data_IF_083179154386
#
_entry.id   IF_083179154386
#
_cell.length_a   1.000
_cell.length_b   1.000
_cell.length_c   1.000
_cell.angle_alpha   90.00
_cell.angle_beta   90.00
_cell.angle_gamma   90.00
#
_symmetry.space_group_name_H-M   'P 1'
#
loop_
_entity.id
_entity.type
_entity.pdbx_description
1 polymer ?
#
# COMPACT_ATOMS: atom_id res chain seq x y z
N UNK A 1 9.45 0.23 -12.98
CA UNK A 1 9.93 1.17 -11.86
C UNK A 1 8.97 0.82 -10.90
N UNK A 2 7.55 1.33 -11.04
CA UNK A 2 6.66 1.97 -9.94
C UNK A 2 6.08 0.63 -9.02
N UNK A 3 6.05 -0.60 -9.90
CA UNK A 3 5.84 -2.13 -8.86
C UNK A 3 7.00 -2.08 -7.73
N UNK A 4 8.34 -2.07 -8.52
CA UNK A 4 9.76 -2.17 -7.42
C UNK A 4 9.67 -1.05 -5.96
N UNK A 5 9.06 -0.02 -6.47
CA UNK A 5 8.93 1.05 -5.67
C UNK A 5 7.76 0.59 -4.46
N UNK A 6 6.87 0.51 -4.89
CA UNK A 6 5.41 -0.13 -4.10
C UNK A 6 6.05 -1.33 -3.25
N UNK A 7 6.91 -2.16 -3.57
CA UNK A 7 7.05 -3.53 -3.23
C UNK A 7 8.37 -3.25 -2.42
N UNK A 8 8.98 -2.45 -2.45
CA UNK A 8 9.78 -1.98 -1.03
C UNK A 8 9.31 -1.02 0.01
N UNK A 9 7.79 -0.01 -0.37
CA UNK A 9 7.12 0.38 0.44
C UNK A 9 6.44 -0.85 1.24
N UNK A 10 6.18 -1.96 0.55
CA UNK A 10 5.34 -2.70 1.34
C UNK A 10 6.12 -3.08 2.31
N UNK A 11 7.50 -3.77 2.06
CA UNK A 11 8.07 -4.02 2.95
C UNK A 11 8.93 -3.43 4.43
N UNK A 12 8.41 -1.73 3.46
CA UNK A 12 8.25 -1.22 4.99
C UNK A 12 7.76 -0.99 6.17
N UNK A 13 6.65 -1.32 5.74
CA UNK A 13 5.41 -1.27 6.46
C UNK A 13 5.24 -2.91 7.81
N UNK A 14 4.34 -2.47 8.55
CA UNK A 14 3.80 -3.25 9.35
C UNK A 14 3.35 -4.46 9.33
N UNK A 15 2.57 -3.89 7.62
CA UNK A 15 1.69 -5.39 7.66
C UNK A 15 1.94 -6.28 6.20
N UNK A 16 3.48 -5.85 5.65
CA UNK A 16 4.48 -6.36 4.68
C UNK A 16 3.83 -7.87 4.77
N UNK A 17 3.92 -9.24 5.50
CA UNK A 17 3.25 -10.18 4.96
C UNK A 17 2.05 -10.41 4.49
N UNK A 18 1.01 -9.70 5.14
CA UNK A 18 -0.52 -9.67 4.54
C UNK A 18 -0.55 -8.96 3.23
N UNK A 19 0.21 -8.00 2.77
CA UNK A 19 0.69 -7.22 1.37
C UNK A 19 1.26 -7.82 0.55
N UNK A 20 2.08 -8.04 1.02
CA UNK A 20 3.16 -8.80 -0.05
C UNK A 20 2.25 -9.62 -1.78
N UNK A 21 1.25 -10.57 -1.28
CA UNK A 21 0.78 -11.09 -2.34
C UNK A 21 0.22 -10.25 -3.03
N UNK A 22 -0.05 -9.05 -2.44
CA UNK A 22 -1.41 -7.57 -3.31
C UNK A 22 -0.51 -6.80 -3.55
N UNK A 23 0.80 -6.73 -3.75
CA UNK A 23 1.65 -5.92 -4.52
C UNK A 23 1.47 -5.28 -6.04
N UNK A 24 0.70 -6.39 -7.12
CA UNK A 24 0.15 -5.46 -8.19
C UNK A 24 -1.42 -4.79 -7.79
N UNK A 25 -2.40 -4.93 -7.16
CA UNK A 25 -3.48 -4.68 -6.82
C UNK A 25 -3.21 -3.34 -6.08
N UNK A 26 -1.92 -3.29 -5.26
CA UNK A 26 -1.65 -2.25 -4.50
C UNK A 26 -1.46 -1.27 -5.38
N UNK A 27 -0.39 -1.43 -6.37
CA UNK A 27 0.65 -0.38 -7.41
C UNK A 27 -0.84 0.20 -8.77
N UNK A 28 -1.61 -0.87 -8.60
CA UNK A 28 -2.97 -0.42 -9.25
C UNK A 28 -3.71 0.80 -8.68
N UNK A 29 -4.04 0.29 -7.56
CA UNK A 29 -4.89 1.17 -6.46
C UNK A 29 -4.31 2.51 -6.38
N UNK A 30 -2.81 2.64 -5.98
CA UNK A 30 -1.69 3.48 -6.09
C UNK A 30 -2.38 4.64 -7.30
N UNK A 31 -2.17 3.89 -8.16
CA UNK A 31 -2.38 4.88 -10.06
C UNK A 31 -3.42 5.38 -9.93
N UNK A 32 -4.59 5.32 -9.06
CA UNK A 32 -6.05 5.70 -9.27
C UNK A 32 -6.17 6.44 -7.99
N UNK A 33 -5.57 6.83 -7.07
CA UNK A 33 -5.54 7.72 -6.10
C UNK A 33 -4.32 8.74 -6.32
N UNK A 34 -4.50 9.79 -6.71
CA UNK A 34 -3.94 10.95 -7.24
C UNK A 34 -3.05 11.47 -6.02
N UNK A 35 -3.34 11.83 -4.59
CA UNK A 35 -2.39 11.75 -3.94
C UNK A 35 -1.51 10.74 -3.38
N UNK A 36 -1.62 9.68 -3.36
CA UNK A 36 -0.91 8.05 -3.10
C UNK A 36 0.14 8.23 -4.36
N UNK A 37 -0.37 8.63 -6.06
CA UNK A 37 0.65 8.54 -7.02
C UNK A 37 1.39 9.85 -6.56
N UNK A 38 1.11 10.58 -6.50
CA UNK A 38 2.13 12.18 -6.33
C UNK A 38 3.07 11.53 -5.03
N UNK A 39 2.69 11.63 -3.91
CA UNK A 39 3.31 11.16 -2.99
C UNK A 39 4.75 9.73 -3.59
N UNK A 40 4.12 8.81 -4.32
CA UNK A 40 5.13 7.81 -5.16
C UNK A 40 6.03 8.43 -6.00
N UNK A 41 5.55 9.44 -6.68
CA UNK A 41 6.50 10.07 -7.11
C UNK A 41 7.65 11.30 -6.65
N UNK A 42 7.28 11.96 -5.73
CA UNK A 42 8.15 12.53 -4.84
C UNK A 42 9.37 11.82 -4.11
N UNK A 43 8.75 10.55 -3.41
CA UNK A 43 9.62 9.68 -2.93
C UNK A 43 10.30 9.07 -4.08
N UNK A 44 9.89 8.87 -4.71
CA UNK A 44 10.57 8.41 -6.48
C UNK A 44 12.16 9.14 -6.53
N UNK A 45 11.50 10.21 -6.45
CA UNK A 45 12.45 11.34 -7.03
C UNK A 45 13.54 12.07 -5.83
N UNK A 46 12.92 11.21 -4.66
CA UNK A 46 13.99 11.81 -3.43
C UNK A 46 14.79 10.05 -3.17
N UNK A 47 14.53 9.30 -3.44
CA UNK A 47 15.32 8.30 -3.69
C UNK A 47 15.98 8.31 -4.92
N UNK A 48 16.29 8.65 -5.83
CA UNK A 48 16.86 9.41 -7.03
C UNK A 48 17.61 7.71 -7.81
N UNK A 49 16.45 7.19 -7.85
CA UNK A 49 16.11 5.99 -9.01
C UNK A 49 16.75 4.39 -7.80
N UNK A 50 16.98 4.64 -6.68
CA UNK A 50 17.65 3.60 -5.53
C UNK A 50 16.22 2.96 -4.86
N UNK A 51 16.67 1.98 -4.31
CA UNK A 51 14.95 1.75 -3.65
C UNK A 51 14.95 2.41 -2.30
N UNK A 52 13.72 3.06 -2.20
CA UNK A 52 13.30 4.17 -1.33
C UNK A 52 14.04 3.47 0.87
N UNK A 53 14.77 4.70 1.23
CA UNK A 53 15.05 4.62 2.37
C UNK A 53 14.14 5.43 3.60
N UNK A 54 14.19 4.87 4.80
CA UNK A 54 13.13 5.56 5.80
C UNK A 54 12.78 7.40 5.30
N UNK A 55 14.62 7.85 5.45
CA UNK A 55 14.37 9.37 4.99
C UNK A 55 13.50 9.81 3.89
N UNK A 56 14.06 9.04 2.78
CA UNK A 56 13.26 9.47 1.30
C UNK A 56 11.55 9.45 1.24
N UNK A 57 11.07 8.39 2.22
CA UNK A 57 9.33 9.00 2.99
C UNK A 57 9.25 9.97 3.07
N UNK A 58 10.35 11.07 3.77
CA UNK A 58 10.00 12.39 4.09
C UNK A 58 8.44 12.60 4.86
N UNK A 59 8.09 14.19 4.54
CA UNK A 59 6.25 14.03 5.05
C UNK A 59 5.40 13.13 4.37
N UNK A 60 5.61 12.18 3.19
CA UNK A 60 4.47 11.45 2.78
C UNK A 60 4.69 10.13 3.13
N UNK A 61 5.49 10.00 4.56
CA UNK A 61 5.54 8.80 4.75
C UNK A 61 3.69 8.25 5.74
N UNK A 62 3.40 9.25 6.19
CA UNK A 62 1.81 9.04 7.27
C UNK A 62 1.31 8.25 6.21
N UNK A 63 0.81 9.18 4.93
CA UNK A 63 0.11 9.23 3.98
C UNK A 63 0.33 7.63 3.18
N UNK A 64 1.21 7.10 2.97
CA UNK A 64 1.78 6.22 2.36
C UNK A 64 1.74 5.00 3.46
N UNK A 65 1.50 5.06 5.06
CA UNK A 65 1.54 4.15 5.62
C UNK A 65 0.39 3.86 5.59
N UNK A 66 -0.99 5.18 6.04
CA UNK A 66 -2.30 5.15 5.85
C UNK A 66 -2.69 4.30 5.16
N UNK A 67 -2.24 4.76 3.77
CA UNK A 67 -3.20 3.84 2.33
C UNK A 67 -2.53 2.47 2.49
N UNK A 68 -1.48 1.81 2.68
CA UNK A 68 -1.13 0.68 3.15
C UNK A 68 -1.78 0.00 3.95
N UNK A 69 -2.32 0.64 5.16
CA UNK A 69 -2.51 0.25 6.26
C UNK A 69 -4.23 -0.03 5.55
N UNK A 70 -4.97 1.11 5.21
CA UNK A 70 -6.59 0.56 4.22
C UNK A 70 -6.54 -0.44 3.86
N UNK A 71 -5.28 -0.79 2.96
CA UNK A 71 -6.08 -1.73 1.81
C UNK A 71 -5.70 -3.03 2.71
N UNK A 72 -4.79 -3.12 4.09
CA UNK A 72 -4.45 -4.37 4.57
C UNK A 72 -5.84 -4.63 5.16
N UNK A 73 -6.42 -3.63 5.42
CA UNK A 73 -8.02 -4.22 6.40
C UNK A 73 -8.81 -4.21 5.21
N UNK A 74 -8.50 -3.57 4.38
CA UNK A 74 -9.98 -3.86 3.08
C UNK A 74 -9.42 -5.06 2.71
N UNK A 75 -8.66 -5.71 2.51
CA UNK A 75 -8.18 -7.03 1.93
C UNK A 75 -9.36 -7.91 2.18
N UNK A 76 -9.28 -9.21 1.25
CA UNK A 76 -10.15 -10.27 1.30
C UNK A 76 -9.43 -11.08 2.50
N UNK A 77 -7.82 -11.29 2.60
CA UNK A 77 -7.36 -11.91 3.31
C UNK A 77 -7.47 -12.03 4.94
N UNK A 78 -7.22 -10.63 5.39
CA UNK A 78 -7.86 -9.43 6.64
C UNK A 78 -9.40 -9.58 7.11
N UNK A 79 -10.42 -9.74 6.01
CA UNK A 79 -11.76 -9.88 6.19
C UNK A 79 -12.03 -11.70 6.01
N UNK A 80 -11.13 -12.52 5.54
CA UNK A 80 -11.29 -13.44 6.00
C UNK A 80 -10.93 -14.31 7.56
N UNK A 81 -9.55 -13.56 8.14
CA UNK A 81 -9.04 -13.53 9.31
C UNK A 81 -10.10 -13.02 10.15
N UNK A 82 -10.66 -11.91 9.82
CA UNK A 82 -11.65 -11.19 10.64
C UNK A 82 -12.91 -12.26 11.28
N UNK A 83 -13.52 -13.18 10.38
CA UNK A 83 -14.44 -13.79 10.32
C UNK A 83 -15.15 -13.03 9.60
N UNK A 84 -15.23 -12.04 8.75
CA UNK A 84 -16.09 -11.07 8.13
C UNK A 84 -16.37 -11.34 6.55
N UNK A 85 -15.39 -12.78 5.87
CA UNK A 85 -15.81 -13.06 4.47
C UNK A 85 -17.16 -14.23 4.67
N UNK A 86 -17.84 -14.32 5.63
CA UNK A 86 -18.87 -15.29 5.52
C UNK A 86 -20.56 -14.25 5.33
N UNK A 87 -20.01 -12.83 5.50
CA UNK A 87 -21.10 -11.42 5.87
C UNK A 87 -21.47 -10.91 4.78
N UNK A 88 -21.40 -11.41 3.57
CA UNK A 88 -22.46 -10.76 2.82
C UNK A 88 -23.60 -10.63 3.02
N UNK A 89 -24.02 -9.40 3.68
CA UNK A 89 -25.04 -8.92 3.59
C UNK A 89 -26.19 -8.94 2.58
N UNK A 90 -26.53 -10.06 2.99
CA UNK A 90 -28.07 -10.20 2.16
C UNK A 90 -28.89 -9.22 2.79
N UNK A 91 -28.69 -7.89 2.16
CA UNK A 91 -30.76 -7.13 1.74
C UNK A 91 -31.34 -7.12 0.61
N UNK A 92 -31.96 -8.20 0.87
CA UNK A 92 -33.59 -7.96 0.35
C UNK A 92 -34.26 -8.91 0.88
#
# INVERSE_FOLDING_TARGET
MEHALIAALVEMSPYRRGLRPLVAEIARAAQICDQVREAVARIAGRAGGAAPTRSALGEDRALIMAFLEHIFFASPAFLASAGMAGRTQTHV
#
